data_IF_459005883503
#
_entry.id   IF_459005883503
#
_cell.length_a   1.000
_cell.length_b   1.000
_cell.length_c   1.000
_cell.angle_alpha   90.00
_cell.angle_beta   90.00
_cell.angle_gamma   90.00
#
_symmetry.space_group_name_H-M   'P 1'
#
loop_
_entity.id
_entity.type
_entity.pdbx_description
1 polymer ?
#
# COMPACT_ATOMS: atom_id res chain seq x y z
N UNK A 1 -11.38 -13.74 -25.14
CA UNK A 1 -11.56 -13.46 -24.56
C UNK A 1 -11.17 -13.16 -24.19
N UNK A 2 -11.57 -13.20 -23.94
CA UNK A 2 -11.68 -13.09 -23.08
C UNK A 2 -11.68 -12.56 -22.72
N UNK A 3 -11.82 -12.33 -22.32
CA UNK A 3 -11.20 -11.93 -21.93
C UNK A 3 -11.59 -11.15 -21.64
N UNK A 4 -11.36 -11.01 -21.98
CA UNK A 4 -11.23 -10.06 -21.91
C UNK A 4 -11.82 -9.45 -21.53
N UNK A 5 -12.21 -9.28 -21.73
CA UNK A 5 -12.88 -8.59 -22.06
C UNK A 5 -13.50 -8.27 -21.16
N UNK A 6 -13.44 -8.84 -20.70
CA UNK A 6 -14.04 -8.11 -19.82
C UNK A 6 -13.66 -6.69 -19.18
N UNK A 7 -12.15 -6.86 -19.62
CA UNK A 7 -11.43 -6.66 -19.04
C UNK A 7 -12.20 -5.24 -19.94
N UNK A 8 -12.64 -4.98 -20.61
CA UNK A 8 -12.78 -4.61 -21.80
C UNK A 8 -14.08 -3.92 -20.49
N UNK A 9 -14.32 -4.11 -19.76
CA UNK A 9 -15.30 -3.88 -18.98
C UNK A 9 -15.03 -2.53 -18.98
N UNK A 10 -15.73 -1.87 -19.58
CA UNK A 10 -15.76 -0.39 -19.20
C UNK A 10 -15.28 0.44 -17.36
N UNK A 11 -15.46 -0.86 -16.75
CA UNK A 11 -15.27 -0.07 -15.25
C UNK A 11 -13.53 0.06 -15.56
N UNK A 12 -12.91 1.33 -15.16
CA UNK A 12 -11.93 1.54 -14.89
C UNK A 12 -11.06 1.00 -13.09
N UNK A 13 -10.38 1.20 -12.89
CA UNK A 13 -9.67 0.36 -11.75
C UNK A 13 -9.69 1.90 -11.12
N UNK A 14 -10.15 1.71 -10.26
CA UNK A 14 -9.82 2.94 -8.97
C UNK A 14 -8.64 2.95 -8.52
N UNK A 15 -8.15 3.94 -8.39
CA UNK A 15 -7.08 4.83 -8.17
C UNK A 15 -7.03 4.99 -6.60
N UNK A 16 -5.71 4.33 -5.92
CA UNK A 16 -6.24 4.24 -4.43
C UNK A 16 -5.64 5.62 -4.14
N UNK A 17 -6.10 6.03 -2.95
CA UNK A 17 -5.54 7.04 -1.73
C UNK A 17 -4.77 6.75 -1.33
N UNK A 18 -3.24 7.47 -1.39
CA UNK A 18 -2.28 7.52 -0.43
C UNK A 18 -2.01 8.92 0.36
N UNK A 19 -1.67 8.60 1.28
CA UNK A 19 -0.71 9.87 2.02
C UNK A 19 0.16 10.68 1.18
N UNK A 20 0.90 9.77 1.43
CA UNK A 20 2.39 10.56 0.83
C UNK A 20 2.97 9.13 0.48
N UNK A 21 3.86 9.60 -0.68
CA UNK A 21 4.71 8.50 -1.44
C UNK A 21 5.78 8.14 -0.28
N UNK A 22 6.37 6.96 -0.19
CA UNK A 22 7.27 6.30 0.81
C UNK A 22 8.89 7.07 0.67
N UNK A 23 9.32 7.21 1.75
CA UNK A 23 10.71 7.75 1.73
C UNK A 23 11.69 6.81 1.33
N UNK A 24 11.66 5.21 1.60
CA UNK A 24 12.77 4.64 1.71
C UNK A 24 11.95 3.41 0.68
N UNK A 25 12.66 2.98 -0.37
CA UNK A 25 11.85 2.41 -1.21
C UNK A 25 12.35 1.03 -1.68
N UNK A 26 13.59 0.69 -1.02
CA UNK A 26 14.81 -0.25 -1.06
C UNK A 26 15.55 -0.75 -0.26
N UNK A 27 14.84 -2.02 0.66
CA UNK A 27 15.82 -2.63 1.37
C UNK A 27 15.70 -3.93 1.08
N UNK A 28 17.64 -4.04 1.23
CA UNK A 28 18.40 -5.33 0.81
C UNK A 28 18.89 -5.95 2.08
N UNK A 29 19.01 -7.26 2.02
CA UNK A 29 19.80 -7.96 3.14
C UNK A 29 20.51 -7.82 2.92
N UNK A 30 21.31 -7.72 4.19
CA UNK A 30 22.61 -8.26 4.05
C UNK A 30 23.47 -9.68 3.87
N UNK A 31 24.50 -9.87 3.29
CA UNK A 31 24.94 -11.16 3.22
C UNK A 31 24.29 -11.73 2.08
N UNK A 32 23.26 -11.16 1.01
CA UNK A 32 22.99 -12.32 0.65
C UNK A 32 23.91 -12.16 -0.91
N UNK A 33 23.68 -13.27 -1.55
CA UNK A 33 24.97 -13.57 -2.80
C UNK A 33 23.60 -12.92 -4.11
N UNK A 34 22.37 -13.26 -3.99
CA UNK A 34 21.82 -13.10 -5.22
C UNK A 34 20.86 -12.43 -4.62
N UNK A 35 20.64 -10.97 -5.17
CA UNK A 35 19.68 -10.36 -4.80
C UNK A 35 18.26 -10.25 -5.77
N UNK A 36 17.49 -11.13 -5.25
CA UNK A 36 16.27 -11.16 -6.36
C UNK A 36 15.26 -9.80 -5.74
N UNK A 37 14.49 -9.01 -6.43
CA UNK A 37 13.42 -8.51 -6.12
C UNK A 37 12.05 -9.46 -5.78
N UNK A 38 11.87 -8.58 -4.99
CA UNK A 38 10.20 -8.56 -4.24
C UNK A 38 10.03 -7.03 -4.41
N UNK A 39 8.48 -7.41 -5.51
CA UNK A 39 8.07 -5.73 -5.55
C UNK A 39 6.47 -5.77 -5.00
N UNK A 40 6.86 -4.68 -3.79
CA UNK A 40 5.79 -3.99 -2.83
C UNK A 40 4.92 -2.75 -3.54
N UNK A 41 4.08 -2.98 -3.91
CA UNK A 41 3.30 -1.99 -4.67
C UNK A 41 2.76 -0.63 -3.62
N UNK A 42 3.18 0.53 -3.62
CA UNK A 42 2.97 1.89 -3.46
C UNK A 42 1.53 1.64 -2.17
N UNK A 43 0.55 1.21 -2.86
CA UNK A 43 -0.62 1.27 -2.32
C UNK A 43 -0.47 -0.06 -1.09
N UNK A 44 0.01 -1.20 -1.52
CA UNK A 44 0.73 -2.15 -0.64
C UNK A 44 1.61 -1.76 0.45
N UNK A 45 1.79 -1.04 0.45
CA UNK A 45 3.22 -0.19 1.13
C UNK A 45 1.78 0.45 2.03
N UNK A 46 1.05 1.43 1.66
CA UNK A 46 0.20 2.65 2.21
C UNK A 46 -0.95 1.32 3.46
N UNK A 47 -1.21 0.38 3.03
CA UNK A 47 -1.84 -0.53 3.89
C UNK A 47 -1.14 -0.98 5.16
N UNK A 48 0.12 -1.18 4.65
CA UNK A 48 1.24 -1.89 5.72
C UNK A 48 1.15 -0.57 6.82
N UNK A 49 1.46 1.14 6.26
CA UNK A 49 1.94 2.11 7.09
C UNK A 49 0.34 2.01 7.96
N UNK A 50 -0.58 2.18 7.41
CA UNK A 50 -2.26 2.35 8.15
C UNK A 50 -2.47 1.16 8.80
N UNK A 51 -2.55 0.14 8.57
CA UNK A 51 -2.78 -1.00 9.69
C UNK A 51 -1.86 -1.64 10.45
N UNK A 52 -0.49 -1.89 10.35
CA UNK A 52 0.43 -2.40 11.21
C UNK A 52 1.07 -1.85 11.56
N UNK A 53 1.44 -0.41 11.00
CA UNK A 53 2.05 0.82 12.03
C UNK A 53 1.46 1.36 12.83
N UNK A 54 0.13 1.91 12.11
CA UNK A 54 -0.48 3.12 12.48
C UNK A 54 -1.59 2.81 13.03
N UNK A 55 -1.86 1.10 13.75
CA UNK A 55 -3.05 0.47 14.26
C UNK A 55 -4.82 0.80 13.69
N UNK A 56 -4.35 0.89 12.43
CA UNK A 56 -5.89 1.44 11.50
C UNK A 56 -6.65 -0.16 11.65
N UNK A 57 -8.10 0.03 11.63
CA UNK A 57 -8.93 -1.08 11.46
C UNK A 57 -8.47 -1.05 9.98
N UNK A 58 -9.17 -2.62 9.28
CA UNK A 58 -9.19 -2.30 8.33
C UNK A 58 -10.43 -1.42 7.28
N UNK A 59 -11.21 -1.22 8.18
CA UNK A 59 -12.23 -0.68 8.01
C UNK A 59 -11.86 1.08 7.81
N UNK A 60 -10.99 1.78 8.83
CA UNK A 60 -10.45 3.03 8.68
C UNK A 60 -8.89 3.15 7.54
N UNK A 61 -8.85 2.16 7.13
CA UNK A 61 -8.10 2.20 5.91
C UNK A 61 -8.55 2.35 4.97
N UNK A 62 -9.62 1.70 4.54
CA UNK A 62 -10.56 1.49 3.76
C UNK A 62 -11.05 3.11 3.27
N UNK A 63 -11.54 3.85 4.26
CA UNK A 63 -12.41 5.22 4.14
C UNK A 63 -11.04 5.71 4.09
N UNK A 64 -9.68 6.24 4.29
CA UNK A 64 -8.21 6.48 4.20
C UNK A 64 -8.05 6.60 2.56
N UNK A 65 -8.55 5.64 2.25
CA UNK A 65 -7.96 4.92 0.67
C UNK A 65 -8.79 5.05 0.16
N UNK A 66 -10.51 5.54 0.10
CA UNK A 66 -11.38 5.92 -0.89
C UNK A 66 -11.28 4.07 -1.29
N UNK A 67 -11.51 2.52 -0.87
CA UNK A 67 -11.17 1.61 -1.17
C UNK A 67 -12.42 1.42 -0.59
N UNK A 68 -12.77 -0.20 -0.74
CA UNK A 68 -13.64 -1.05 -0.10
C UNK A 68 -12.86 -1.72 0.98
N UNK A 69 -13.54 -2.15 2.58
CA UNK A 69 -12.76 -2.86 3.12
C UNK A 69 -12.32 -3.99 2.95
N UNK A 70 -13.17 -4.84 1.80
CA UNK A 70 -12.76 -6.18 1.18
C UNK A 70 -11.22 -6.38 0.31
N UNK A 71 -11.05 -4.79 -0.16
CA UNK A 71 -10.17 -4.66 -0.93
C UNK A 71 -9.14 -4.48 -0.05
N UNK A 72 -9.09 -3.72 1.05
CA UNK A 72 -8.05 -3.81 1.95
C UNK A 72 -7.46 -4.86 2.43
N UNK A 73 -8.72 -5.85 3.15
CA UNK A 73 -8.25 -7.10 2.92
C UNK A 73 -7.05 -7.64 2.44
N UNK A 74 -7.86 -7.37 0.72
CA UNK A 74 -6.41 -8.60 0.00
C UNK A 74 -5.43 -8.01 -0.35
N UNK A 75 -5.25 -6.10 -0.15
CA UNK A 75 -4.34 -5.46 -0.22
C UNK A 75 -3.30 -6.27 0.78
N UNK A 76 -3.68 -6.17 2.06
CA UNK A 76 -2.78 -6.25 3.21
C UNK A 76 -2.36 -7.97 3.31
N UNK A 77 -2.95 -9.10 2.59
CA UNK A 77 -2.81 -10.09 2.77
C UNK A 77 -1.58 -10.56 1.80
N UNK A 78 -1.54 -9.69 0.91
CA UNK A 78 -0.34 -9.57 -0.49
C UNK A 78 0.28 -9.19 0.14
N UNK A 79 0.35 -8.32 0.55
CA UNK A 79 1.34 -7.09 1.56
C UNK A 79 2.31 -7.61 2.06
N UNK A 80 1.34 -8.49 2.99
CA UNK A 80 1.86 -9.47 3.97
C UNK A 80 2.88 -10.56 3.33
N UNK A 81 2.37 -11.13 2.58
CA UNK A 81 3.45 -12.15 2.20
C UNK A 81 4.32 -11.82 1.43
N UNK A 82 4.40 -10.32 1.01
CA UNK A 82 5.87 -9.95 -0.17
C UNK A 82 6.47 -9.50 0.78
N UNK A 83 6.46 -8.95 2.30
CA UNK A 83 6.93 -8.59 3.30
C UNK A 83 7.77 -10.04 3.81
N UNK A 84 7.25 -11.03 4.22
CA UNK A 84 7.52 -12.43 4.78
C UNK A 84 8.78 -12.87 3.77
N UNK A 85 7.84 -13.04 1.99
CA UNK A 85 8.82 -14.08 1.37
C UNK A 85 10.55 -12.90 1.31
N UNK A 86 10.06 -11.65 1.67
CA UNK A 86 11.73 -11.00 1.54
C UNK A 86 12.48 -11.49 2.63
N UNK A 87 11.97 -11.36 3.85
CA UNK A 87 12.59 -11.65 5.12
C UNK A 87 13.22 -12.86 5.15
N UNK A 88 12.24 -14.03 4.79
CA UNK A 88 12.54 -15.39 4.40
C UNK A 88 13.61 -16.02 3.31
N UNK A 89 13.55 -15.54 2.52
CA UNK A 89 14.04 -15.54 1.13
C UNK A 89 15.08 -14.81 0.91
N UNK A 90 15.71 -14.06 2.03
CA UNK A 90 16.59 -12.94 1.56
C UNK A 90 16.39 -11.97 0.44
N UNK A 91 15.15 -11.44 0.27
CA UNK A 91 14.90 -10.56 -1.40
C UNK A 91 15.19 -9.18 -1.05
N UNK A 92 15.84 -8.29 -2.31
CA UNK A 92 15.15 -6.91 -2.11
C UNK A 92 13.99 -6.74 -2.11
N UNK A 93 13.60 -6.08 -0.98
CA UNK A 93 12.11 -5.30 -1.34
C UNK A 93 12.36 -4.22 -1.66
N UNK A 94 11.34 -4.10 -3.16
CA UNK A 94 11.62 -2.77 -3.74
C UNK A 94 9.69 -2.10 -3.98
N UNK A 95 9.87 -0.96 -3.11
CA UNK A 95 8.86 -0.50 -2.97
C UNK A 95 8.11 0.52 -3.99
N UNK A 96 7.60 0.36 -5.07
CA UNK A 96 7.08 0.97 -6.64
C UNK A 96 6.20 0.46 -7.17
N UNK A 97 5.50 1.18 -7.91
CA UNK A 97 4.64 0.72 -8.87
C UNK A 97 3.24 0.90 -8.16
N UNK A 98 2.21 0.14 -8.98
CA UNK A 98 0.13 0.26 -8.31
C UNK A 98 -0.08 1.33 -8.76
N UNK A 99 -1.36 1.37 -8.91
CA UNK A 99 -2.54 2.37 -9.04
C UNK A 99 -2.91 3.58 -7.94
N UNK A 100 -2.62 4.54 -7.98
CA UNK A 100 -2.82 5.22 -6.44
C UNK A 100 -2.24 6.32 -6.89
N UNK A 101 -2.64 7.97 -6.27
CA UNK A 101 -3.03 8.98 -6.24
C UNK A 101 -2.29 9.62 -4.67
N UNK A 102 -1.48 10.57 -4.68
CA UNK A 102 -1.34 11.07 -3.07
C UNK A 102 -2.26 11.96 -2.79
N UNK A 103 -2.79 11.84 -1.76
CA UNK A 103 -3.88 12.73 -1.35
C UNK A 103 -3.21 14.01 -1.22
N UNK A 104 -4.42 15.03 -1.48
CA UNK A 104 -4.41 16.60 -1.12
C UNK A 104 -4.05 16.63 -0.19
N UNK A 105 -3.89 17.79 0.55
CA UNK A 105 -4.00 18.24 2.11
C UNK A 105 -4.46 18.07 2.81
N UNK A 106 -6.03 18.49 2.04
CA UNK A 106 -7.14 18.37 2.99
C UNK A 106 -7.98 17.31 2.85
N UNK A 107 -7.63 15.93 2.12
CA UNK A 107 -7.90 14.96 2.49
C UNK A 107 -7.13 13.91 3.83
N UNK A 108 -5.70 14.24 3.41
CA UNK A 108 -4.97 13.79 4.40
C UNK A 108 -5.51 14.41 6.00
N UNK A 109 -6.28 15.61 5.80
CA UNK A 109 -6.27 16.04 7.37
C UNK A 109 -7.54 15.63 7.50
N UNK A 110 -8.51 15.15 6.92
CA UNK A 110 -9.35 14.12 7.30
C UNK A 110 -9.76 13.16 8.63
N UNK A 111 -8.45 12.70 8.47
CA UNK A 111 -7.75 11.53 9.28
C UNK A 111 -7.05 12.17 10.23
N UNK A 112 -7.19 13.26 10.65
CA UNK A 112 -5.89 13.62 11.37
C UNK A 112 -6.78 13.23 12.95
N UNK A 113 -7.99 13.71 13.29
CA UNK A 113 -8.45 13.34 14.68
C UNK A 113 -8.70 12.13 14.83
N UNK A 114 -8.58 11.21 14.01
CA UNK A 114 -9.01 9.81 13.83
C UNK A 114 -7.79 9.25 14.53
N UNK A 115 -6.69 9.24 13.69
CA UNK A 115 -5.76 8.70 14.83
C UNK A 115 -4.79 9.36 15.44
N UNK A 116 -5.04 10.54 15.78
CA UNK A 116 -4.38 11.69 16.86
C UNK A 116 -3.06 11.90 16.14
N UNK A 117 -2.66 11.55 15.66
CA UNK A 117 -1.34 12.02 15.08
C UNK A 117 -1.72 13.72 13.80
N UNK A 118 -1.32 14.35 14.14
CA UNK A 118 -1.00 15.41 13.67
C UNK A 118 -0.14 15.40 12.41
N UNK A 119 1.10 14.89 12.71
CA UNK A 119 1.88 15.44 12.30
C UNK A 119 2.13 14.49 10.69
N UNK A 120 1.48 13.89 11.11
CA UNK A 120 2.21 12.81 9.65
C UNK A 120 0.94 13.01 8.45
N UNK A 121 -0.46 14.04 8.73
CA UNK A 121 -1.18 14.89 7.69
C UNK A 121 -0.62 16.09 7.39
N UNK A 122 0.13 16.64 7.83
CA UNK A 122 1.13 17.74 7.90
C UNK A 122 1.89 17.44 6.44
N UNK A 123 2.71 16.54 6.22
CA UNK A 123 3.49 16.23 5.56
C UNK A 123 3.30 15.89 3.82
#
# INVERSE_FOLDING_TARGET
MSFFWRDEMPRPVRVRRVCEEPRYTRFVPAGAEKLEPQILTIEEYEVIRHVDYQKMTHEECALQMDISRTTVTEIYESARYKIADSLINGKVLCIEGGNYRVCEVSERCRTKSRTGNNEECKN
#
